data_IF_918435043905
#
_entry.id   IF_918435043905
#
_cell.length_a   1.000
_cell.length_b   1.000
_cell.length_c   1.000
_cell.angle_alpha   90.00
_cell.angle_beta   90.00
_cell.angle_gamma   90.00
#
_symmetry.space_group_name_H-M   'P 1'
#
loop_
_entity.id
_entity.type
_entity.pdbx_description
1 polymer ?
#
# COMPACT_ATOMS: atom_id res chain seq x y z
N UNK A 1 5.40 12.70 17.05
CA UNK A 1 6.26 13.29 16.40
C UNK A 1 5.21 13.96 16.10
N UNK A 2 5.33 15.31 15.93
CA UNK A 2 4.17 16.19 14.92
C UNK A 2 4.65 15.95 13.06
N UNK A 3 4.23 14.83 12.57
CA UNK A 3 4.16 14.77 11.38
C UNK A 3 3.17 15.62 10.51
N UNK A 4 3.66 15.99 9.45
CA UNK A 4 3.03 16.85 8.40
C UNK A 4 2.86 15.93 7.43
N UNK A 5 1.66 15.85 6.71
CA UNK A 5 0.98 15.00 5.87
C UNK A 5 0.73 16.48 4.79
N UNK A 6 1.55 15.97 3.38
CA UNK A 6 1.21 16.55 2.41
C UNK A 6 0.63 16.09 1.05
N UNK A 7 -0.25 16.44 -0.12
CA UNK A 7 -0.53 16.17 -1.34
C UNK A 7 0.35 16.57 -2.62
N UNK A 8 -0.02 16.37 -3.37
CA UNK A 8 1.08 16.66 -4.64
C UNK A 8 2.23 16.15 -4.97
N UNK A 9 2.79 16.69 -6.31
CA UNK A 9 4.33 16.18 -7.17
C UNK A 9 5.10 17.31 -6.68
N UNK A 10 6.31 17.02 -6.48
CA UNK A 10 7.72 18.31 -6.75
C UNK A 10 8.65 17.42 -7.03
N UNK A 11 9.58 18.01 -7.95
CA UNK A 11 11.30 17.20 -7.70
C UNK A 11 11.73 16.43 -6.18
N UNK A 12 11.29 17.59 -5.52
CA UNK A 12 12.03 17.25 -4.24
C UNK A 12 10.96 15.99 -2.99
N UNK A 13 9.46 16.07 -3.67
CA UNK A 13 8.71 14.38 -3.47
C UNK A 13 9.10 13.57 -4.06
N UNK A 14 9.93 13.34 -5.16
CA UNK A 14 10.07 12.23 -5.77
C UNK A 14 11.53 12.06 -5.66
N UNK A 15 12.22 12.79 -5.62
CA UNK A 15 13.34 11.99 -4.75
C UNK A 15 13.50 11.76 -3.60
N UNK A 16 12.36 11.95 -2.30
CA UNK A 16 12.39 11.37 -1.02
C UNK A 16 11.34 10.20 -1.43
N UNK A 17 10.28 10.16 -1.88
CA UNK A 17 10.18 8.67 -2.14
C UNK A 17 10.82 7.95 -2.98
N UNK A 18 11.46 8.35 -3.83
CA UNK A 18 12.24 6.99 -4.29
C UNK A 18 13.54 7.07 -3.47
N UNK A 19 13.77 7.50 -2.71
CA UNK A 19 14.93 7.57 -1.24
C UNK A 19 14.08 6.08 -0.13
N UNK A 20 13.09 6.26 0.18
CA UNK A 20 11.76 5.37 1.50
C UNK A 20 11.80 4.48 0.53
N UNK A 21 11.85 4.06 -1.64
CA UNK A 21 11.86 2.55 -1.86
C UNK A 21 13.51 2.20 -1.65
N UNK A 22 14.37 3.04 -2.00
CA UNK A 22 15.73 2.19 -1.54
C UNK A 22 16.29 1.87 -0.18
N UNK A 23 15.82 1.97 0.39
CA UNK A 23 15.43 1.37 1.90
C UNK A 23 14.58 0.13 2.13
N UNK A 24 14.07 -0.51 1.08
CA UNK A 24 13.68 -1.97 0.95
C UNK A 24 13.45 -2.46 -0.41
N UNK A 25 14.54 -3.42 0.20
CA UNK A 25 15.24 -4.03 -0.90
C UNK A 25 14.83 -4.48 -1.58
N UNK A 26 13.42 -5.05 -1.79
CA UNK A 26 12.61 -5.91 -2.91
C UNK A 26 12.17 -4.27 -4.08
N UNK A 27 12.26 -3.28 -3.74
CA UNK A 27 11.93 -2.25 -4.39
C UNK A 27 13.46 -0.97 -4.53
N UNK A 28 14.09 -1.57 -4.40
CA UNK A 28 15.48 -0.75 -4.27
C UNK A 28 15.99 -0.05 -5.66
N UNK A 29 15.52 -1.14 -6.91
CA UNK A 29 15.84 -1.09 -8.06
C UNK A 29 14.87 -0.22 -8.74
N UNK A 30 13.98 0.49 -8.61
CA UNK A 30 12.79 1.33 -8.85
C UNK A 30 13.52 2.40 -9.73
N UNK A 31 13.19 2.55 -10.68
CA UNK A 31 13.65 4.32 -11.28
C UNK A 31 13.42 5.16 -10.84
N UNK A 32 13.92 6.41 -10.68
CA UNK A 32 13.34 7.74 -10.31
C UNK A 32 12.37 8.15 -11.22
N UNK A 33 12.57 7.94 -12.69
CA UNK A 33 11.35 8.38 -13.69
C UNK A 33 10.25 7.89 -13.32
N UNK A 34 10.57 6.32 -13.58
CA UNK A 34 9.10 5.46 -12.97
C UNK A 34 8.63 5.67 -11.81
N UNK A 35 8.87 6.30 -10.47
CA UNK A 35 8.45 6.74 -10.04
C UNK A 35 7.93 7.94 -10.01
N UNK A 36 8.16 9.40 -10.37
CA UNK A 36 7.82 9.85 -10.98
C UNK A 36 6.82 9.93 -11.90
N UNK A 37 6.88 9.23 -12.80
CA UNK A 37 5.92 8.53 -13.58
C UNK A 37 4.26 8.02 -12.81
N UNK A 38 4.57 7.07 -11.82
CA UNK A 38 3.62 6.47 -10.76
C UNK A 38 2.92 7.46 -10.06
N UNK A 39 3.51 8.36 -9.75
CA UNK A 39 3.10 9.58 -8.86
C UNK A 39 2.01 10.31 -9.37
N UNK A 40 2.99 10.64 -10.89
CA UNK A 40 1.66 11.92 -11.73
C UNK A 40 0.51 10.87 -12.39
N UNK A 41 0.63 9.71 -12.59
CA UNK A 41 -0.61 9.03 -13.21
C UNK A 41 -1.13 8.27 -11.90
N UNK A 42 -1.00 8.32 -10.52
CA UNK A 42 -1.70 8.15 -9.14
C UNK A 42 -3.18 9.60 -9.28
N UNK A 43 -4.23 8.96 -9.30
CA UNK A 43 -5.39 10.01 -8.48
C UNK A 43 -5.17 10.98 -7.40
N UNK A 44 -4.62 10.37 -6.44
CA UNK A 44 -4.08 10.48 -4.91
C UNK A 44 -3.00 10.15 -4.77
N UNK A 45 -1.82 11.49 -3.78
CA UNK A 45 -0.73 11.01 -4.16
C UNK A 45 -0.21 11.91 -2.42
N UNK A 46 0.14 10.94 -1.15
CA UNK A 46 0.14 11.94 -0.18
C UNK A 46 1.18 11.30 0.37
N UNK A 47 1.83 12.03 1.47
CA UNK A 47 3.64 12.07 2.00
C UNK A 47 3.33 12.85 3.05
N UNK A 48 4.25 12.01 3.97
CA UNK A 48 4.81 12.60 5.37
C UNK A 48 6.21 13.50 5.11
N UNK A 49 6.30 14.33 5.63
CA UNK A 49 7.53 15.52 5.90
C UNK A 49 7.90 15.22 7.46
N UNK A 50 9.39 14.57 7.49
CA UNK A 50 9.98 14.82 8.67
C UNK A 50 9.97 16.46 9.36
N UNK A 51 9.80 16.83 10.37
CA UNK A 51 9.32 17.57 10.68
C UNK A 51 11.11 18.95 10.93
N UNK A 52 11.76 18.42 11.18
CA UNK A 52 13.40 18.82 11.61
C UNK A 52 13.88 19.38 9.83
N UNK A 53 13.87 18.13 9.47
CA UNK A 53 14.68 18.10 7.83
C UNK A 53 13.48 18.73 6.61
N UNK A 54 12.66 18.60 6.77
CA UNK A 54 11.37 19.07 5.45
C UNK A 54 10.93 17.51 4.60
N UNK A 55 11.80 16.67 4.70
CA UNK A 55 12.48 15.65 3.78
C UNK A 55 11.13 14.74 4.07
N UNK A 56 10.84 13.88 2.47
CA UNK A 56 9.81 12.79 2.69
C UNK A 56 10.30 11.58 3.35
N UNK A 57 9.44 10.85 4.51
CA UNK A 57 10.03 9.99 5.03
C UNK A 57 9.14 8.45 4.90
N UNK A 58 7.66 8.93 4.26
CA UNK A 58 6.85 7.97 3.94
C UNK A 58 5.90 8.75 2.69
N UNK A 59 5.34 7.68 2.37
CA UNK A 59 4.44 7.71 0.64
C UNK A 59 3.36 6.71 0.73
N UNK A 60 2.43 7.04 0.19
CA UNK A 60 1.22 6.42 -0.39
C UNK A 60 0.47 7.10 -1.25
N UNK A 61 0.27 5.85 -2.57
CA UNK A 61 -0.58 6.60 -3.42
C UNK A 61 -2.10 6.00 -3.52
N UNK A 62 -3.13 6.36 -4.51
CA UNK A 62 -4.19 5.93 -4.77
C UNK A 62 -4.86 5.82 -6.27
N UNK A 63 -4.70 4.79 -6.46
CA UNK A 63 -5.88 4.70 -7.77
C UNK A 63 -7.49 4.45 -7.80
N UNK A 64 -8.15 5.50 -8.36
CA UNK A 64 -9.45 5.58 -7.35
C UNK A 64 -10.37 6.00 -8.85
N UNK A 65 -11.65 5.77 -8.99
CA UNK A 65 -12.95 5.86 -10.01
C UNK A 65 -13.72 7.49 -8.99
N UNK A 66 -13.31 7.88 -7.47
CA UNK A 66 -13.88 8.67 -6.68
C UNK A 66 -15.57 7.95 -6.36
N UNK A 67 -15.65 7.23 -6.78
CA UNK A 67 -17.08 6.98 -6.03
C UNK A 67 -17.35 5.63 -5.73
N UNK A 68 -16.59 4.34 -6.33
CA UNK A 68 -16.93 3.04 -5.97
C UNK A 68 -15.64 2.77 -5.06
N UNK A 69 -14.47 2.54 -6.04
CA UNK A 69 -13.40 2.25 -5.84
C UNK A 69 -12.36 2.84 -5.68
N UNK A 70 -11.74 2.41 -4.59
CA UNK A 70 -10.14 3.08 -4.71
C UNK A 70 -9.13 1.97 -4.12
N UNK A 71 -7.90 2.19 -4.98
CA UNK A 71 -6.99 0.51 -4.43
C UNK A 71 -5.63 1.75 -4.31
N UNK A 72 -5.03 1.10 -2.69
CA UNK A 72 -3.90 1.87 -1.96
C UNK A 72 -3.04 1.40 -2.72
N UNK A 73 -1.71 1.91 -2.81
CA UNK A 73 -0.43 1.56 -3.81
C UNK A 73 0.26 1.92 -2.86
N UNK A 74 1.51 1.30 -2.89
CA UNK A 74 3.11 1.84 -2.55
C UNK A 74 3.42 2.57 -1.19
N UNK A 75 2.30 2.31 -0.15
CA UNK A 75 2.73 2.37 1.26
C UNK A 75 4.47 2.06 1.32
N UNK A 76 5.16 3.16 1.60
CA UNK A 76 6.53 3.33 1.53
C UNK A 76 6.89 3.86 3.18
N UNK A 77 7.66 3.80 3.84
CA UNK A 77 8.11 3.93 4.87
C UNK A 77 9.46 4.16 5.10
N UNK A 78 10.54 4.82 5.30
CA UNK A 78 11.90 5.30 5.15
C UNK A 78 12.34 4.43 6.33
N UNK A 79 13.28 3.27 6.25
CA UNK A 79 13.47 2.66 7.53
C UNK A 79 14.18 3.08 8.90
N UNK A 80 14.77 4.43 8.55
CA UNK A 80 14.82 5.44 10.11
C UNK A 80 14.20 5.29 10.73
N UNK A 81 12.50 5.61 10.09
CA UNK A 81 10.79 6.26 10.51
C UNK A 81 9.60 4.95 10.63
N UNK A 82 10.28 3.76 10.49
CA UNK A 82 9.09 2.56 11.25
C UNK A 82 9.21 2.39 12.51
N UNK A 83 8.46 2.24 13.10
CA UNK A 83 7.64 1.74 14.03
C UNK A 83 7.42 2.88 14.67
N UNK A 84 8.01 4.18 14.54
CA UNK A 84 7.50 5.99 15.05
C UNK A 84 6.04 6.40 14.65
N UNK A 85 5.58 5.16 14.16
CA UNK A 85 3.72 5.52 13.81
C UNK A 85 3.71 6.00 12.76
N UNK A 86 4.69 6.64 11.95
CA UNK A 86 4.21 7.19 10.52
C UNK A 86 3.68 6.71 9.41
N UNK A 87 4.23 5.41 9.04
CA UNK A 87 3.05 4.83 8.31
C UNK A 87 1.80 4.13 8.19
N UNK A 88 1.19 4.43 10.19
CA UNK A 88 -0.14 4.55 10.36
C UNK A 88 -0.98 5.56 9.75
N UNK A 89 -0.15 7.39 10.41
CA UNK A 89 -0.30 8.32 9.80
C UNK A 89 -0.31 8.66 8.46
N UNK A 90 0.29 8.22 7.32
CA UNK A 90 -0.10 8.42 6.12
C UNK A 90 -1.36 7.45 5.47
N UNK A 91 -1.00 6.02 5.71
CA UNK A 91 -2.36 5.19 5.86
C UNK A 91 -3.73 6.24 6.13
N UNK A 92 -4.14 6.59 7.43
CA UNK A 92 -5.07 7.20 7.90
C UNK A 92 -5.43 8.16 7.06
N UNK A 93 -4.39 9.24 7.04
CA UNK A 93 -4.36 10.34 5.37
C UNK A 93 -5.28 9.78 4.50
N UNK A 94 -5.13 8.51 3.76
CA UNK A 94 -5.48 8.14 2.81
C UNK A 94 -7.09 7.80 3.37
N UNK A 95 -7.26 7.12 4.19
CA UNK A 95 -8.84 6.99 4.37
C UNK A 95 -9.39 8.25 5.13
N UNK A 96 -8.94 8.96 5.36
CA UNK A 96 -9.61 10.74 5.73
C UNK A 96 -9.53 11.38 4.48
N UNK A 97 -8.64 11.20 3.56
CA UNK A 97 -8.39 12.43 2.57
C UNK A 97 -9.78 12.49 1.98
N UNK A 98 -10.09 13.98 2.08
CA UNK A 98 -11.92 14.56 1.93
C UNK A 98 -12.03 14.11 0.00
N UNK A 99 -10.85 13.91 -0.80
CA UNK A 99 -11.58 13.43 -2.22
C UNK A 99 -11.91 12.35 -2.18
N UNK A 100 -11.38 11.27 -1.56
CA UNK A 100 -12.26 10.12 -1.08
C UNK A 100 -13.44 10.12 -0.16
N UNK A 101 -14.01 10.56 0.16
CA UNK A 101 -15.31 10.70 1.12
C UNK A 101 -16.45 10.05 0.71
N UNK A 102 -16.87 10.66 -0.56
CA UNK A 102 -17.61 9.31 -1.19
C UNK A 102 -17.20 8.18 -1.87
N UNK A 103 -16.08 7.73 -1.93
CA UNK A 103 -15.42 6.30 -2.22
C UNK A 103 -16.44 5.18 -1.55
N UNK A 104 -16.50 4.35 -1.92
CA UNK A 104 -17.26 3.11 -1.14
C UNK A 104 -16.58 2.21 -0.86
N UNK A 105 -15.26 1.66 -1.44
CA UNK A 105 -14.70 0.93 -1.12
C UNK A 105 -13.22 1.19 -1.25
N UNK A 106 -12.12 1.33 -0.29
CA UNK A 106 -10.87 0.98 -0.55
C UNK A 106 -10.21 0.25 -0.06
N UNK A 107 -9.25 -0.50 -0.88
CA UNK A 107 -8.28 -1.53 -0.44
C UNK A 107 -7.23 -1.51 -0.78
N UNK A 108 -6.60 -2.73 -0.50
CA UNK A 108 -5.49 -2.94 -0.29
C UNK A 108 -4.71 -4.04 -0.44
N UNK A 109 -3.66 -4.79 -0.74
CA UNK A 109 -3.09 -6.00 -0.86
C UNK A 109 -1.91 -5.70 -0.07
N UNK A 110 -1.82 -6.92 1.21
CA UNK A 110 -1.25 -6.47 1.97
C UNK A 110 -0.20 -8.32 2.14
N UNK A 111 1.04 -8.18 2.51
CA UNK A 111 2.32 -8.92 2.73
C UNK A 111 0.83 -9.33 3.85
N UNK A 112 1.63 -11.26 4.15
CA UNK A 112 0.75 -11.28 5.71
C UNK A 112 1.05 -11.13 6.78
N UNK A 113 2.63 -10.80 7.25
CA UNK A 113 2.84 -10.00 7.96
C UNK A 113 2.66 -9.10 8.43
N UNK A 114 2.33 -8.23 7.01
CA UNK A 114 1.55 -6.73 7.19
C UNK A 114 -0.05 -6.50 7.54
N UNK A 115 -0.63 -7.24 7.89
CA UNK A 115 -1.95 -7.60 7.94
C UNK A 115 -2.12 -6.63 9.08
N UNK A 116 -1.91 -7.22 10.93
CA UNK A 116 -2.04 -6.75 11.39
C UNK A 116 -1.80 -4.99 11.90
N UNK A 117 -0.88 -4.74 11.16
CA UNK A 117 -0.17 -3.39 10.90
C UNK A 117 -1.86 -2.38 10.50
N UNK A 118 -2.43 -3.16 9.29
CA UNK A 118 -3.12 -2.54 8.26
C UNK A 118 -4.68 -2.63 9.48
N UNK A 119 -4.92 -3.75 9.89
CA UNK A 119 -6.04 -3.81 10.49
C UNK A 119 -6.33 -2.72 11.80
N UNK A 120 -5.48 -2.23 12.10
CA UNK A 120 -4.62 -1.31 13.03
C UNK A 120 -5.39 0.13 12.25
N UNK A 121 -5.19 0.32 11.27
CA UNK A 121 -5.41 1.27 10.62
C UNK A 121 -7.11 1.26 9.87
N UNK A 122 -8.03 0.21 10.26
CA UNK A 122 -9.16 0.33 9.76
C UNK A 122 -9.38 -0.28 9.08
N UNK A 123 -8.46 -1.18 7.98
CA UNK A 123 -8.96 -2.22 7.05
C UNK A 123 -9.21 -3.66 7.84
N UNK A 124 -10.62 -4.33 7.28
CA UNK A 124 -10.19 -5.57 7.47
C UNK A 124 -10.30 -6.78 6.58
N UNK A 125 -9.93 -7.93 6.87
CA UNK A 125 -9.39 -8.99 6.28
C UNK A 125 -11.18 -8.95 5.35
N UNK A 126 -11.03 -9.14 4.28
CA UNK A 126 -11.89 -9.36 3.01
C UNK A 126 -11.37 -11.19 3.07
N UNK A 127 -12.37 -12.27 3.29
CA UNK A 127 -11.89 -13.10 2.35
C UNK A 127 -12.29 -13.06 0.73
N UNK A 128 -11.20 -13.76 -0.17
CA UNK A 128 -11.45 -13.69 -1.30
C UNK A 128 -12.13 -14.72 -1.73
N UNK A 129 -13.40 -14.98 -1.68
CA UNK A 129 -14.58 -15.89 -2.00
C UNK A 129 -15.62 -15.31 -2.23
N UNK A 130 -16.36 -15.80 -3.19
CA UNK A 130 -17.89 -15.54 -3.13
C UNK A 130 -18.79 -16.87 -3.75
N UNK A 131 -19.60 -16.52 -3.27
CA UNK A 131 -20.93 -17.87 -3.00
C UNK A 131 -21.51 -17.48 -4.69
N UNK A 132 -20.95 -18.76 -5.41
CA UNK A 132 -21.72 -18.81 -6.91
C UNK A 132 -22.81 -19.90 -6.98
N UNK A 133 -24.55 -19.79 -7.51
CA UNK A 133 -25.05 -21.06 -7.39
C UNK A 133 -24.93 -21.75 -6.59
N UNK A 134 -24.56 -21.31 -4.81
CA UNK A 134 -24.50 -21.82 -3.79
C UNK A 134 -23.54 -22.57 -3.41
N UNK A 135 -22.12 -22.34 -4.05
CA UNK A 135 -20.73 -23.34 -4.24
C UNK A 135 -20.31 -21.73 -3.48
N UNK A 136 -18.92 -22.13 -2.55
CA UNK A 136 -17.80 -21.10 -2.59
C UNK A 136 -16.78 -20.92 -3.43
N UNK A 137 -16.42 -20.16 -4.26
CA UNK A 137 -15.34 -19.95 -5.30
C UNK A 137 -14.72 -19.15 -4.96
N UNK A 138 -13.23 -19.24 -4.46
CA UNK A 138 -12.31 -18.48 -4.41
C UNK A 138 -11.32 -16.92 -5.94
N UNK A 139 -12.02 -16.42 -5.06
CA UNK A 139 -10.97 -14.92 -6.03
C UNK A 139 -9.78 -14.98 -6.71
N UNK A 140 -8.97 -15.05 -7.48
CA UNK A 140 -7.42 -15.05 -8.17
C UNK A 140 -7.11 -13.80 -8.43
N UNK A 141 -5.99 -13.15 -7.77
CA UNK A 141 -5.58 -12.21 -8.44
C UNK A 141 -4.63 -12.60 -9.84
N UNK A 142 -5.48 -12.06 -10.76
CA UNK A 142 -4.74 -12.03 -12.23
C UNK A 142 -3.73 -11.48 -12.62
N UNK A 143 -2.33 -11.89 -12.98
CA UNK A 143 -1.76 -10.89 -13.65
C UNK A 143 -1.33 -11.46 -14.96
N UNK A 144 -1.38 -10.27 -16.04
CA UNK A 144 -0.89 -10.51 -17.54
C UNK A 144 0.74 -10.48 -17.03
N UNK A 145 1.87 -11.62 -16.98
CA UNK A 145 3.13 -11.70 -16.56
C UNK A 145 3.83 -11.33 -17.65
N UNK A 146 4.43 -10.45 -17.51
CA UNK A 146 5.88 -10.13 -18.28
C UNK A 146 7.00 -10.26 -17.59
N UNK A 147 7.04 -11.04 -16.65
CA UNK A 147 8.10 -11.23 -15.87
C UNK A 147 8.79 -12.74 -15.07
N UNK A 148 9.04 -13.22 -15.97
CA UNK A 148 9.96 -14.89 -15.56
C UNK A 148 10.06 -14.84 -14.70
N UNK A 149 10.77 -14.32 -13.78
CA UNK A 149 11.45 -14.21 -12.16
C UNK A 149 10.52 -13.78 -11.03
N UNK A 150 9.36 -13.17 -11.19
CA UNK A 150 8.32 -12.70 -9.51
C UNK A 150 7.40 -13.81 -9.40
N UNK A 151 8.50 -14.70 -8.84
CA UNK A 151 7.75 -16.00 -8.27
C UNK A 151 7.25 -15.40 -7.00
N UNK A 152 5.64 -14.51 -7.26
CA UNK A 152 4.95 -14.69 -5.70
C UNK A 152 4.46 -16.50 -5.64
N UNK A 153 5.18 -16.74 -4.86
CA UNK A 153 5.22 -18.44 -4.07
C UNK A 153 3.16 -18.61 -3.88
N UNK A 154 2.51 -18.23 -4.75
CA UNK A 154 1.11 -18.94 -4.43
C UNK A 154 0.87 -20.53 -3.94
N UNK A 155 1.39 -20.21 -2.63
CA UNK A 155 0.96 -20.93 -1.56
C UNK A 155 -0.44 -20.30 -0.79
N UNK A 156 -1.24 -21.12 -1.67
CA UNK A 156 -2.72 -21.50 -1.25
C UNK A 156 -2.41 -22.71 -0.52
N UNK A 157 -1.78 -21.97 0.66
CA UNK A 157 -2.30 -23.01 1.83
C UNK A 157 -3.96 -23.12 2.37
N UNK A 158 -4.44 -24.62 2.09
CA UNK A 158 -5.49 -24.95 2.53
C UNK A 158 -5.83 -24.58 4.20
N UNK A 159 -7.15 -24.20 4.40
CA UNK A 159 -7.11 -24.22 6.18
C UNK A 159 -6.17 -25.31 6.88
N UNK A 160 -6.63 -26.56 6.42
CA UNK A 160 -6.42 -27.87 6.89
C UNK A 160 -5.00 -28.73 6.86
N UNK A 161 -3.93 -27.69 6.63
CA UNK A 161 -2.56 -27.68 6.93
C UNK A 161 -2.09 -27.35 8.25
N UNK A 162 -2.78 -26.79 9.29
CA UNK A 162 -2.11 -26.71 10.55
C UNK A 162 -1.80 -27.94 10.73
N UNK A 163 -0.56 -28.14 11.74
CA UNK A 163 -0.39 -29.55 12.49
C UNK A 163 -1.09 -28.72 13.89
N UNK A 164 -2.17 -30.20 14.45
CA UNK A 164 -2.29 -30.22 15.78
C UNK A 164 -1.12 -30.89 16.59
N UNK A 165 -0.95 -30.02 17.19
CA UNK A 165 0.41 -30.53 18.23
C UNK A 165 -0.11 -30.12 19.61
N UNK A 166 -0.12 -31.51 20.36
CA UNK A 166 -0.61 -31.91 21.60
C UNK A 166 -0.08 -30.74 22.30
#
# INVERSE_FOLDING_TARGET
MNIKIKSGITDDVVRGVTECYRTYASWADRDREQVETAIEHSDEHLYALDPGSDEVVASARVLTDYCYYGVVYDVIVHEEYRGTGVGRAVVEAVTDHPPLEDVTQITLIARDGLVPFYEKCGFERHPMTIEVDGETEAFNRMVLDDDPDDDIESQSRSPSDVPTTN
#
